data_IF_604247037962
#
_entry.id   IF_604247037962
#
_cell.length_a   1.000
_cell.length_b   1.000
_cell.length_c   1.000
_cell.angle_alpha   90.00
_cell.angle_beta   90.00
_cell.angle_gamma   90.00
#
_symmetry.space_group_name_H-M   'P 1'
#
loop_
_entity.id
_entity.type
_entity.pdbx_description
1 polymer ?
#
# COMPACT_ATOMS: atom_id res chain seq x y z
N UNK A 1 -19.47 3.05 6.00
CA UNK A 1 -18.25 2.97 6.81
C UNK A 1 -18.25 4.27 6.90
N UNK A 2 -18.54 4.51 8.69
CA UNK A 2 -18.47 5.75 8.96
C UNK A 2 -16.96 6.23 9.05
N UNK A 3 -16.05 5.59 9.72
CA UNK A 3 -14.60 5.94 9.74
C UNK A 3 -14.12 6.97 8.98
N UNK A 4 -14.51 6.16 7.65
CA UNK A 4 -13.68 6.21 6.23
C UNK A 4 -14.39 7.76 6.28
N UNK A 5 -15.68 7.58 6.12
CA UNK A 5 -16.10 8.91 5.76
C UNK A 5 -15.89 10.14 7.02
N UNK A 6 -15.72 9.83 8.00
CA UNK A 6 -15.26 10.78 8.98
C UNK A 6 -14.10 11.52 8.85
N UNK A 7 -12.83 10.53 8.49
CA UNK A 7 -11.76 10.87 8.15
C UNK A 7 -11.46 11.99 6.91
N UNK A 8 -12.19 11.74 5.87
CA UNK A 8 -12.35 12.99 4.68
C UNK A 8 -12.84 14.06 5.26
N UNK A 9 -14.12 13.74 6.07
CA UNK A 9 -14.42 15.08 6.53
C UNK A 9 -14.27 16.24 7.19
N UNK A 10 -13.45 15.50 8.34
CA UNK A 10 -12.21 16.04 9.09
C UNK A 10 -11.10 16.65 8.72
N UNK A 11 -10.59 15.73 7.84
CA UNK A 11 -9.76 16.55 6.50
C UNK A 11 -9.83 18.39 6.33
N UNK A 12 -10.93 17.98 5.39
CA UNK A 12 -11.73 19.12 4.94
C UNK A 12 -12.03 20.09 6.14
N UNK A 13 -12.47 19.94 7.08
CA UNK A 13 -12.79 20.69 7.93
C UNK A 13 -11.50 21.24 8.75
N UNK A 14 -9.97 20.77 8.77
CA UNK A 14 -9.10 21.05 9.34
C UNK A 14 -8.14 21.99 8.08
N UNK A 15 -8.31 22.43 6.93
CA UNK A 15 -8.06 22.62 5.91
C UNK A 15 -7.20 22.32 5.04
N UNK A 16 -7.31 21.00 5.03
CA UNK A 16 -6.52 20.14 4.35
C UNK A 16 -7.20 19.91 3.11
N UNK A 17 -6.57 19.98 2.04
CA UNK A 17 -6.49 20.28 0.68
C UNK A 17 -6.92 18.96 -0.09
N UNK A 18 -8.00 18.32 -1.31
CA UNK A 18 -7.30 17.30 -1.77
C UNK A 18 -7.05 17.83 -3.46
N UNK A 19 -6.05 16.85 -4.20
CA UNK A 19 -5.76 17.16 -5.49
C UNK A 19 -5.58 15.25 -6.25
N UNK A 20 -5.55 15.74 -7.44
CA UNK A 20 -5.54 14.31 -8.17
C UNK A 20 -4.51 15.44 -8.78
N UNK A 21 -3.23 14.53 -9.16
CA UNK A 21 -2.23 15.13 -10.24
C UNK A 21 -1.87 14.19 -11.24
N UNK A 22 -2.42 14.54 -12.73
CA UNK A 22 -2.66 14.17 -14.03
C UNK A 22 -1.46 14.14 -14.61
N UNK A 23 -0.43 15.49 -13.84
CA UNK A 23 0.24 16.30 -15.09
C UNK A 23 1.74 16.33 -14.82
N UNK A 24 1.85 15.69 -13.58
CA UNK A 24 3.30 15.79 -13.41
C UNK A 24 3.46 17.15 -12.30
N UNK A 25 2.43 17.77 -11.94
CA UNK A 25 2.24 19.63 -11.81
C UNK A 25 3.38 19.59 -10.48
N UNK A 26 3.26 18.62 -9.26
CA UNK A 26 3.88 18.87 -8.23
C UNK A 26 4.91 18.03 -7.70
N UNK A 27 6.17 17.95 -9.07
CA UNK A 27 7.13 16.89 -9.33
C UNK A 27 8.13 17.54 -7.97
N UNK A 28 8.27 18.83 -7.80
CA UNK A 28 9.37 19.34 -6.80
C UNK A 28 9.05 18.94 -5.27
N UNK A 29 7.47 19.30 -5.00
CA UNK A 29 7.55 18.68 -4.10
C UNK A 29 7.42 16.96 -3.65
N UNK A 30 6.83 16.49 -4.27
CA UNK A 30 6.83 14.73 -4.62
C UNK A 30 8.21 14.41 -4.02
N UNK A 31 9.36 15.11 -5.22
CA UNK A 31 10.64 14.61 -4.82
C UNK A 31 11.12 15.18 -3.10
N UNK A 32 10.69 16.28 -2.66
CA UNK A 32 11.04 16.81 -1.58
C UNK A 32 10.47 15.77 -0.55
N UNK A 33 9.45 15.55 -0.28
CA UNK A 33 8.56 14.43 -0.23
C UNK A 33 8.52 13.51 0.57
N UNK A 34 9.16 12.55 -0.74
CA UNK A 34 9.99 11.18 -0.75
C UNK A 34 11.33 11.13 -0.19
N UNK A 35 11.79 12.31 -0.63
CA UNK A 35 13.48 12.57 0.23
C UNK A 35 13.50 12.87 1.85
N UNK A 36 12.15 13.18 2.37
CA UNK A 36 12.38 13.31 3.65
C UNK A 36 11.48 11.97 4.13
N UNK A 37 10.57 11.63 3.76
CA UNK A 37 9.71 10.08 3.79
C UNK A 37 11.00 9.13 3.95
N UNK A 38 12.30 8.95 3.32
CA UNK A 38 12.85 8.26 3.15
C UNK A 38 14.32 8.23 4.17
N UNK A 39 14.47 9.35 4.10
CA UNK A 39 15.23 9.92 5.84
C UNK A 39 14.95 9.77 6.85
N UNK A 40 13.61 8.93 7.21
CA UNK A 40 12.68 8.88 8.09
C UNK A 40 12.22 7.11 8.86
N UNK A 41 12.47 6.45 7.75
CA UNK A 41 12.50 5.00 7.89
C UNK A 41 13.75 4.08 8.65
N UNK A 42 12.71 3.36 9.15
CA UNK A 42 13.73 2.71 10.32
C UNK A 42 14.53 1.61 9.47
N UNK A 43 14.05 0.99 8.09
CA UNK A 43 14.97 0.69 7.34
C UNK A 43 15.17 1.75 6.36
N UNK A 44 16.70 2.72 6.13
CA UNK A 44 17.32 3.23 5.58
C UNK A 44 17.61 2.97 3.80
N UNK A 45 18.43 1.51 4.44
CA UNK A 45 18.92 0.99 3.32
C UNK A 45 18.23 0.60 1.71
N UNK A 46 16.91 -0.19 2.26
CA UNK A 46 16.74 -1.06 0.59
C UNK A 46 15.01 -0.63 0.74
N UNK A 47 14.57 0.08 -0.52
CA UNK A 47 13.44 -0.25 -1.39
C UNK A 47 13.21 -2.28 -2.06
N UNK A 48 12.00 -2.08 -1.32
CA UNK A 48 11.56 -3.47 -1.88
C UNK A 48 11.61 -3.74 -3.01
N UNK A 49 12.01 -3.48 -4.25
CA UNK A 49 12.10 -3.69 -5.86
C UNK A 49 11.59 -5.29 -6.67
N UNK A 50 11.42 -6.24 -5.70
CA UNK A 50 10.76 -7.24 -6.19
C UNK A 50 9.20 -7.74 -6.23
N UNK A 51 8.61 -7.18 -5.48
CA UNK A 51 7.15 -6.99 -5.58
C UNK A 51 6.99 -5.93 -5.85
N UNK A 52 7.59 -4.68 -5.66
CA UNK A 52 6.96 -3.25 -5.81
C UNK A 52 8.33 -2.72 -7.33
N UNK A 53 7.44 -1.53 -8.35
CA UNK A 53 8.55 -0.77 -9.30
C UNK A 53 9.08 -0.09 -8.67
N UNK A 54 10.22 0.36 -8.69
CA UNK A 54 10.87 1.27 -8.38
C UNK A 54 9.98 2.84 -8.56
N UNK A 55 9.81 3.72 -7.41
CA UNK A 55 9.29 5.02 -7.42
C UNK A 55 9.99 5.86 -8.42
N UNK A 56 9.20 6.24 -8.94
CA UNK A 56 9.60 7.76 -9.86
C UNK A 56 8.24 8.74 -9.36
N UNK A 57 9.19 9.91 -9.22
CA UNK A 57 8.57 11.22 -9.51
C UNK A 57 7.56 11.23 -10.89
N UNK A 58 7.68 10.91 -11.67
CA UNK A 58 6.86 11.05 -13.21
C UNK A 58 5.52 9.89 -13.07
N UNK A 59 4.86 10.05 -13.74
CA UNK A 59 3.70 9.37 -13.65
C UNK A 59 3.88 8.54 -15.00
N UNK A 60 3.81 6.87 -14.87
CA UNK A 60 3.73 6.51 -16.43
C UNK A 60 2.18 6.81 -16.83
N UNK A 61 2.20 6.06 -18.05
CA UNK A 61 0.79 5.54 -18.95
C UNK A 61 -0.29 5.19 -18.24
N UNK A 62 -1.54 5.58 -17.62
CA UNK A 62 -2.79 5.36 -17.10
C UNK A 62 -2.45 5.09 -15.35
N UNK A 63 -1.30 5.55 -14.86
CA UNK A 63 -0.93 5.76 -13.67
C UNK A 63 -1.80 6.72 -13.00
N UNK A 64 -1.83 6.68 -11.93
CA UNK A 64 -2.91 8.46 -11.30
C UNK A 64 -2.32 8.57 -9.80
N UNK A 65 -1.84 9.70 -9.45
CA UNK A 65 -1.38 10.26 -7.96
C UNK A 65 -2.81 11.01 -7.41
N UNK A 66 -2.74 10.77 -6.04
CA UNK A 66 -3.49 11.68 -5.82
C UNK A 66 -2.46 12.25 -4.37
N UNK A 67 -2.79 13.59 -3.95
CA UNK A 67 -2.31 14.61 -3.23
C UNK A 67 -3.36 14.60 -2.02
N UNK A 68 -2.40 15.40 -1.04
CA UNK A 68 -3.23 15.76 0.39
C UNK A 68 -2.02 17.19 0.30
N UNK A 69 -2.81 18.14 0.06
CA UNK A 69 -2.12 19.07 0.64
C UNK A 69 -2.14 20.17 2.40
N UNK A 70 -1.96 20.22 3.27
CA UNK A 70 -2.10 20.84 4.75
C UNK A 70 -1.94 22.46 4.27
N UNK A 71 -3.28 22.93 5.68
CA UNK A 71 -3.61 24.18 5.80
C UNK A 71 -2.43 24.89 5.65
N UNK A 72 -1.29 24.67 5.89
CA UNK A 72 -0.52 25.66 5.25
C UNK A 72 0.11 25.53 3.87
N UNK A 73 -0.27 24.95 2.96
CA UNK A 73 -0.89 24.58 1.47
C UNK A 73 0.78 23.57 1.02
N UNK A 74 1.35 23.21 2.23
CA UNK A 74 2.26 22.04 1.92
C UNK A 74 2.13 20.43 1.61
N UNK A 75 2.82 19.96 0.89
CA UNK A 75 2.18 18.74 0.76
C UNK A 75 2.74 17.66 1.85
N UNK A 76 1.51 17.40 2.75
CA UNK A 76 1.93 16.09 3.70
C UNK A 76 1.45 14.60 3.33
N UNK A 77 1.33 14.43 2.41
CA UNK A 77 0.92 12.84 1.51
C UNK A 77 0.46 13.01 0.62
N UNK A 78 0.71 11.71 -0.14
CA UNK A 78 0.42 11.39 -1.42
C UNK A 78 0.37 10.17 -1.76
N UNK A 79 -0.45 9.16 -2.58
CA UNK A 79 -0.50 7.77 -3.23
C UNK A 79 -0.69 7.75 -4.40
N UNK A 80 -0.27 6.86 -4.69
CA UNK A 80 -0.19 6.45 -6.16
C UNK A 80 -1.06 5.09 -6.53
N UNK A 81 -1.39 5.07 -7.46
CA UNK A 81 -2.20 3.80 -8.15
C UNK A 81 -1.51 3.69 -9.57
N UNK A 82 -1.22 2.36 -9.13
CA UNK A 82 -1.09 1.59 -11.06
C UNK A 82 -1.80 1.16 -11.48
N UNK A 83 -2.09 1.16 -12.62
CA UNK A 83 -3.64 0.71 -13.45
C UNK A 83 -3.93 -1.27 -13.52
N UNK A 84 -4.69 -1.78 -13.11
CA UNK A 84 -5.29 -2.95 -13.48
C UNK A 84 -5.86 -3.53 -14.72
N UNK A 85 -5.26 -4.22 -15.75
CA UNK A 85 -5.90 -4.22 -16.84
C UNK A 85 -6.42 -5.89 -16.94
N UNK A 86 -7.35 -5.26 -18.32
CA UNK A 86 -7.86 -6.77 -18.93
C UNK A 86 -8.41 -6.59 -20.20
N UNK A 87 -7.62 -7.67 -21.31
CA UNK A 87 -7.31 -7.12 -22.23
C UNK A 87 -7.71 -5.96 -23.07
N UNK A 88 -6.45 -5.21 -22.71
CA UNK A 88 -5.28 -4.14 -23.17
C UNK A 88 -6.09 -3.07 -22.41
N UNK A 89 -7.70 -3.08 -21.78
CA UNK A 89 -8.38 -1.68 -20.98
C UNK A 89 -8.28 -1.55 -19.50
N UNK A 90 -7.81 -0.76 -19.03
CA UNK A 90 -8.18 -0.45 -17.36
C UNK A 90 -9.54 -0.71 -17.30
N UNK A 91 -9.46 -1.72 -16.28
CA UNK A 91 -10.78 -2.27 -15.30
C UNK A 91 -10.14 -1.83 -13.81
N UNK A 92 -9.52 -1.14 -13.13
CA UNK A 92 -9.35 -0.82 -12.15
C UNK A 92 -8.06 -0.51 -11.52
N UNK A 93 -7.58 -0.15 -10.71
CA UNK A 93 -6.45 0.35 -10.28
C UNK A 93 -5.65 -0.55 -8.66
N UNK A 94 -4.63 -0.52 -8.47
CA UNK A 94 -3.48 -1.05 -7.12
C UNK A 94 -3.01 -0.19 -6.78
N UNK A 95 -2.72 0.63 -5.36
CA UNK A 95 -2.44 1.45 -4.68
C UNK A 95 -0.50 0.83 -4.42
N UNK A 96 0.03 1.57 -5.05
CA UNK A 96 1.28 1.20 -5.64
C UNK A 96 2.55 2.20 -4.11
N UNK A 97 2.21 3.49 -4.20
CA UNK A 97 2.95 4.13 -3.17
C UNK A 97 1.97 4.71 -2.27
N UNK A 98 2.71 5.40 -1.17
CA UNK A 98 1.99 5.68 0.12
C UNK A 98 3.06 6.50 0.70
N UNK A 99 3.13 7.65 0.53
CA UNK A 99 4.18 8.32 0.99
C UNK A 99 3.88 10.06 2.04
N UNK A 100 3.94 10.09 3.26
CA UNK A 100 3.43 10.91 4.03
C UNK A 100 4.26 11.41 5.16
N UNK A 101 4.11 12.67 5.49
CA UNK A 101 5.04 13.66 6.34
C UNK A 101 5.13 12.59 7.51
N UNK A 102 6.43 12.99 8.46
CA UNK A 102 5.82 12.14 9.68
C UNK A 102 5.02 12.43 10.63
N UNK A 103 4.21 13.54 10.34
CA UNK A 103 3.27 14.38 11.24
C UNK A 103 1.78 14.32 10.97
N UNK A 104 2.19 13.62 9.57
CA UNK A 104 0.67 13.61 8.89
C UNK A 104 -0.21 12.99 9.91
N UNK A 105 -1.10 13.20 10.28
CA UNK A 105 -2.20 12.74 10.79
C UNK A 105 -2.80 11.37 10.69
N UNK A 106 -3.24 10.65 11.40
CA UNK A 106 -3.63 9.13 10.50
C UNK A 106 -4.97 9.18 9.74
N UNK A 107 -5.78 10.60 9.62
CA UNK A 107 -6.77 10.84 8.61
C UNK A 107 -6.33 10.59 7.32
N UNK A 108 -5.13 11.45 7.29
CA UNK A 108 -4.49 11.79 5.95
C UNK A 108 -4.62 10.53 4.71
N UNK A 109 -4.46 9.34 4.90
CA UNK A 109 -4.09 7.81 4.40
C UNK A 109 -5.42 7.80 4.07
N UNK A 110 -6.69 7.82 5.35
CA UNK A 110 -7.45 7.03 5.20
C UNK A 110 -8.62 7.78 4.33
N UNK A 111 -8.09 9.22 4.88
CA UNK A 111 -9.14 10.35 3.57
C UNK A 111 -8.77 10.50 2.44
N UNK A 112 -7.33 9.94 2.28
CA UNK A 112 -6.49 10.30 0.77
C UNK A 112 -7.18 8.80 -0.41
N UNK A 113 -7.40 8.07 0.40
CA UNK A 113 -7.71 6.49 -0.23
C UNK A 113 -8.75 6.74 -0.83
N UNK A 114 -10.30 7.27 0.20
CA UNK A 114 -11.33 7.62 0.43
C UNK A 114 -11.69 8.59 -1.01
N UNK A 115 -10.80 9.35 -1.01
CA UNK A 115 -11.33 10.28 -2.00
C UNK A 115 -11.12 10.04 -3.39
N UNK A 116 -9.81 9.15 -3.48
CA UNK A 116 -9.41 8.29 -4.64
C UNK A 116 -10.48 7.26 -4.90
N UNK A 117 -10.83 6.73 -4.62
CA UNK A 117 -11.78 5.21 -4.17
C UNK A 117 -13.40 6.22 -5.29
N UNK A 118 -13.81 7.85 -4.40
CA UNK A 118 -14.99 7.99 -4.84
C UNK A 118 -14.89 8.97 -6.33
N UNK A 119 -13.35 9.25 -6.76
CA UNK A 119 -12.88 9.70 -8.14
C UNK A 119 -13.39 8.29 -8.64
N UNK A 120 -12.63 7.24 -8.85
CA UNK A 120 -12.82 6.03 -9.62
C UNK A 120 -14.20 5.53 -9.42
N UNK A 121 -14.96 5.67 -8.82
CA UNK A 121 -16.64 5.27 -8.73
C UNK A 121 -16.96 6.13 -9.63
N UNK A 122 -17.25 7.70 -9.90
CA UNK A 122 -17.59 9.08 -10.80
C UNK A 122 -16.94 8.32 -11.86
N UNK A 123 -16.00 7.77 -12.20
CA UNK A 123 -15.52 7.54 -13.22
C UNK A 123 -16.21 6.08 -14.11
N UNK A 124 -16.79 5.38 -13.23
CA UNK A 124 -17.20 4.42 -13.49
C UNK A 124 -16.16 3.01 -13.00
N UNK A 125 -14.99 3.30 -12.59
CA UNK A 125 -13.98 2.00 -12.16
C UNK A 125 -15.07 1.18 -11.25
N UNK A 126 -14.39 -0.39 -11.14
CA UNK A 126 -15.33 -0.91 -10.68
C UNK A 126 -14.45 -1.25 -9.29
N UNK A 127 -13.00 -1.50 -9.90
CA UNK A 127 -12.07 -2.74 -8.80
C UNK A 127 -11.64 -1.35 -8.44
N UNK A 128 -10.99 -1.72 -6.92
CA UNK A 128 -9.65 -0.42 -6.41
C UNK A 128 -9.37 -1.82 -5.56
N UNK A 129 -8.06 -1.95 -5.30
CA UNK A 129 -6.92 -3.27 -4.35
C UNK A 129 -6.21 -1.89 -3.57
N UNK A 130 -6.17 -2.43 -2.62
CA UNK A 130 -5.71 -1.94 -1.49
C UNK A 130 -4.55 -2.51 -1.42
N UNK A 131 -3.43 -3.48 -2.07
CA UNK A 131 -2.68 -4.59 -2.40
C UNK A 131 -2.67 -5.64 -1.27
N UNK A 132 -1.72 -6.41 -0.90
CA UNK A 132 -1.85 -7.61 -0.48
C UNK A 132 -1.35 -7.35 1.39
N UNK A 133 -2.04 -8.19 2.15
CA UNK A 133 -2.05 -8.07 3.46
C UNK A 133 -1.05 -9.60 3.87
N UNK A 134 0.38 -9.47 3.93
CA UNK A 134 1.38 -10.67 4.16
C UNK A 134 0.64 -11.60 5.47
N UNK A 135 0.42 -12.49 5.39
CA UNK A 135 0.78 -13.05 6.31
C UNK A 135 -0.74 -12.90 6.94
N UNK A 136 -1.62 -12.71 6.90
CA UNK A 136 -3.06 -12.46 7.54
C UNK A 136 -3.59 -13.66 7.20
N UNK A 137 -4.32 -13.89 8.39
CA UNK A 137 -5.31 -14.95 8.19
C UNK A 137 -5.06 -16.39 7.47
N UNK A 138 -3.77 -16.99 7.62
CA UNK A 138 -3.27 -18.68 7.20
C UNK A 138 -3.80 -19.56 7.44
N UNK A 139 -4.37 -20.03 6.77
CA UNK A 139 -5.40 -21.37 7.19
C UNK A 139 -4.68 -22.32 5.96
N UNK A 140 -5.16 -23.88 6.21
CA UNK A 140 -4.93 -24.50 5.36
C UNK A 140 -5.39 -24.06 3.95
N UNK A 141 -4.33 -24.56 2.81
CA UNK A 141 -4.55 -23.70 1.25
C UNK A 141 -5.12 -24.58 0.71
N UNK A 142 -5.41 -26.02 1.08
CA UNK A 142 -6.10 -27.21 0.60
C UNK A 142 -5.13 -27.50 -0.55
N UNK A 143 -3.98 -27.30 -0.79
CA UNK A 143 -3.00 -27.87 -1.97
C UNK A 143 -1.84 -28.53 -1.26
N UNK A 144 -1.17 -29.49 -1.23
CA UNK A 144 -0.05 -29.61 -1.24
C UNK A 144 0.75 -28.75 -0.02
N UNK A 145 1.09 -28.56 0.93
CA UNK A 145 1.42 -27.71 1.67
C UNK A 145 2.46 -28.18 3.01
N UNK A 146 3.61 -27.31 3.11
CA UNK A 146 4.59 -28.01 4.50
C UNK A 146 4.08 -27.05 5.44
N UNK A 147 3.38 -27.89 6.68
CA UNK A 147 2.95 -27.70 7.71
C UNK A 147 4.09 -26.91 8.59
N UNK A 148 4.99 -26.90 8.60
CA UNK A 148 6.25 -26.17 8.91
C UNK A 148 6.32 -24.39 8.71
N UNK A 149 6.11 -24.33 7.11
CA UNK A 149 5.93 -22.98 6.64
C UNK A 149 5.23 -22.54 7.21
N UNK A 150 3.84 -23.31 7.15
CA UNK A 150 2.69 -22.73 7.38
C UNK A 150 3.02 -21.90 8.76
N UNK A 151 3.07 -22.90 9.90
CA UNK A 151 2.82 -22.52 11.08
C UNK A 151 4.21 -21.64 11.29
N UNK A 152 5.42 -21.14 10.35
CA UNK A 152 6.02 -20.25 10.92
C UNK A 152 5.52 -18.69 10.39
N UNK A 153 5.03 -18.98 9.20
CA UNK A 153 3.61 -17.78 8.64
C UNK A 153 3.16 -17.10 9.71
N UNK A 154 2.39 -17.80 10.36
CA UNK A 154 1.08 -17.41 11.25
C UNK A 154 1.96 -17.40 12.52
N UNK A 155 3.06 -17.40 13.25
CA UNK A 155 3.99 -17.00 14.02
C UNK A 155 4.40 -16.02 13.84
N UNK A 156 5.03 -15.31 12.80
CA UNK A 156 5.51 -14.46 11.90
C UNK A 156 4.55 -13.24 12.14
N UNK A 157 3.32 -13.42 11.36
CA UNK A 157 2.55 -12.51 11.89
C UNK A 157 2.01 -12.37 13.63
N UNK A 158 1.80 -12.66 14.39
CA UNK A 158 1.95 -12.66 15.73
C UNK A 158 3.39 -11.96 16.51
N UNK A 159 3.98 -11.96 15.83
CA UNK A 159 5.41 -11.47 16.31
C UNK A 159 5.71 -10.19 16.73
N UNK A 160 5.56 -9.35 17.63
CA UNK A 160 6.16 -8.56 18.18
C UNK A 160 7.41 -7.46 17.46
N UNK A 161 8.21 -8.92 17.43
CA UNK A 161 9.69 -8.18 16.97
C UNK A 161 9.39 -8.01 15.47
N UNK A 162 9.26 -8.90 14.53
CA UNK A 162 8.61 -8.79 13.31
C UNK A 162 8.10 -7.63 12.80
N UNK A 163 6.84 -7.25 13.77
CA UNK A 163 6.26 -6.25 13.36
C UNK A 163 6.62 -4.56 13.31
N UNK A 164 7.78 -4.53 14.53
CA UNK A 164 8.38 -3.62 14.66
C UNK A 164 10.18 -3.37 13.98
N UNK A 165 10.37 -4.21 13.50
CA UNK A 165 11.97 -4.72 13.20
C UNK A 165 12.12 -4.86 11.60
N UNK A 166 10.73 -5.40 11.08
CA UNK A 166 10.95 -6.10 9.30
C UNK A 166 10.24 -5.54 8.39
N UNK A 167 8.71 -5.71 9.15
CA UNK A 167 7.51 -4.92 8.44
C UNK A 167 6.32 -5.13 9.21
N UNK A 168 5.69 -4.29 9.55
CA UNK A 168 4.73 -3.91 10.16
C UNK A 168 3.59 -4.75 9.24
N UNK A 169 3.06 -6.01 9.42
CA UNK A 169 1.97 -6.82 9.10
C UNK A 169 0.13 -6.69 9.41
N UNK A 170 0.63 -6.66 10.99
CA UNK A 170 -0.94 -6.14 11.99
C UNK A 170 -1.49 -5.05 11.51
N UNK A 171 -0.26 -3.89 11.39
CA UNK A 171 -1.20 -2.52 11.26
C UNK A 171 -1.63 -2.30 9.88
N UNK A 172 -0.62 -3.24 9.30
CA UNK A 172 -1.04 -2.92 7.37
C UNK A 172 -2.67 -3.43 6.88
N UNK A 173 -2.93 -4.54 7.77
CA UNK A 173 -3.93 -5.51 7.79
C UNK A 173 -5.15 -4.68 8.55
N UNK A 174 -4.60 -4.23 9.52
CA UNK A 174 -6.03 -3.67 10.36
C UNK A 174 -6.19 -2.36 9.12
N UNK A 175 -5.12 -1.86 9.05
CA UNK A 175 -5.63 -0.20 7.85
C UNK A 175 -6.49 -0.76 6.72
N UNK A 176 -5.94 -1.60 5.95
CA UNK A 176 -7.08 -2.60 5.05
C UNK A 176 -8.46 -2.77 5.37
N UNK A 177 -8.43 -3.44 6.29
CA UNK A 177 -9.61 -4.17 7.07
C UNK A 177 -10.71 -2.72 7.29
N UNK A 178 -10.27 -1.30 7.89
CA UNK A 178 -11.66 -0.66 7.92
C UNK A 178 -11.97 -0.05 6.88
N UNK A 179 -11.30 -0.32 5.36
CA UNK A 179 -12.12 -0.51 4.13
C UNK A 179 -13.61 -1.20 4.12
N UNK A 180 -13.56 -2.47 5.08
CA UNK A 180 -14.54 -3.41 4.11
C UNK A 180 -14.21 -3.94 3.33
N UNK A 181 -13.20 -4.14 2.20
CA UNK A 181 -13.05 -4.44 1.04
C UNK A 181 -13.27 -6.45 0.97
N UNK A 182 -13.49 -6.78 -0.04
CA UNK A 182 -13.25 -8.10 -0.27
C UNK A 182 -11.86 -8.77 0.09
N UNK A 183 -11.59 -9.30 0.60
CA UNK A 183 -10.17 -10.11 0.99
C UNK A 183 -10.02 -11.86 0.15
N UNK A 184 -9.22 -11.80 -0.73
CA UNK A 184 -8.90 -12.87 -1.40
C UNK A 184 -7.72 -13.72 -1.10
N UNK A 185 -7.68 -14.83 -0.89
CA UNK A 185 -6.19 -15.72 -0.56
C UNK A 185 -5.37 -15.21 -1.64
N UNK A 186 -4.13 -15.14 -1.50
CA UNK A 186 -2.79 -15.38 -2.07
C UNK A 186 -1.91 -16.48 -1.81
N UNK A 187 -1.55 -16.80 -2.66
CA UNK A 187 -0.97 -18.30 -2.71
C UNK A 187 0.80 -17.88 -3.49
N UNK A 188 1.93 -18.66 -2.76
CA UNK A 188 3.09 -18.71 -3.61
C UNK A 188 3.24 -20.20 -3.82
N UNK A 189 3.37 -20.57 -4.97
CA UNK A 189 3.46 -21.82 -5.67
C UNK A 189 4.80 -22.20 -5.88
N UNK A 190 5.61 -23.09 -5.71
CA UNK A 190 6.75 -23.65 -5.80
C UNK A 190 6.65 -24.87 -6.59
N UNK A 191 7.57 -25.33 -7.69
CA UNK A 191 7.62 -26.41 -8.42
C UNK A 191 7.83 -27.85 -7.55
N UNK A 192 8.72 -27.43 -6.71
CA UNK A 192 9.42 -28.74 -5.78
C UNK A 192 8.81 -28.27 -4.35
N UNK A 193 8.69 -27.12 -4.08
CA UNK A 193 9.10 -26.61 -2.51
C UNK A 193 9.57 -26.95 -1.56
N UNK A 194 11.11 -26.63 -2.09
CA UNK A 194 12.12 -26.92 -1.29
C UNK A 194 12.48 -25.59 -0.56
N UNK A 195 13.10 -25.82 0.98
CA UNK A 195 13.25 -24.85 1.75
C UNK A 195 14.25 -23.57 0.64
N UNK A 196 15.19 -24.21 0.19
CA UNK A 196 16.52 -23.28 -0.69
C UNK A 196 15.40 -22.54 -1.46
N UNK A 197 14.14 -22.79 -2.55
CA UNK A 197 13.14 -22.01 -3.02
C UNK A 197 12.38 -20.79 -2.20
N UNK A 198 12.12 -21.20 -1.31
CA UNK A 198 11.21 -20.29 0.13
C UNK A 198 12.60 -19.48 0.30
N UNK A 199 13.74 -20.03 1.03
CA UNK A 199 14.61 -18.88 1.28
C UNK A 199 14.94 -18.48 0.17
N UNK A 200 15.23 -18.20 -1.26
CA UNK A 200 15.36 -17.58 -1.90
C UNK A 200 14.29 -16.40 -2.06
N UNK A 201 13.02 -16.85 -1.72
CA UNK A 201 12.00 -15.71 -1.79
C UNK A 201 12.02 -14.99 -1.10
N UNK A 202 12.52 -15.38 0.24
CA UNK A 202 12.23 -14.95 1.62
C UNK A 202 13.49 -13.23 1.23
N UNK A 203 14.48 -13.97 0.92
CA UNK A 203 15.42 -13.15 0.63
C UNK A 203 15.38 -11.98 -0.80
N UNK A 204 14.63 -12.35 -2.01
CA UNK A 204 14.26 -11.06 -2.78
C UNK A 204 13.49 -10.66 -2.33
N UNK A 205 12.84 -10.69 -1.67
CA UNK A 205 11.11 -9.98 -0.77
C UNK A 205 12.23 -9.21 0.32
N UNK A 206 13.24 -9.42 1.00
CA UNK A 206 13.81 -9.18 1.98
C UNK A 206 13.49 -9.00 3.19
N UNK A 207 12.49 -10.11 3.45
CA UNK A 207 12.29 -10.64 4.73
C UNK A 207 13.12 -10.91 5.64
N UNK A 208 14.25 -11.43 5.33
CA UNK A 208 15.33 -12.02 6.05
C UNK A 208 16.69 -11.44 5.48
#
# INVERSE_FOLDING_TARGET
NETVRYSERWLSKKGYSFAEDRRNIFLDEIARLSENWRGERIVKRWEMGFLNRPFADHLGTDMRRFVLHGPDGELVALLDFDPLFSDGKVIGYTTAFKRKHIDATPHAEIGLTKFAVDRFREEGISVVTLGLSPLVDIEASGFAESSFWRSTFQRAYGSAWVNRSKFNLQGQAAFKRRFHGQEQPTYVAFRKGTLVEMLGLLRLVKAI
#
